data_IF_867321934447
#
_entry.id   IF_867321934447
#
_cell.length_a   1.000
_cell.length_b   1.000
_cell.length_c   1.000
_cell.angle_alpha   90.00
_cell.angle_beta   90.00
_cell.angle_gamma   90.00
#
_symmetry.space_group_name_H-M   'P 1'
#
loop_
_entity.id
_entity.type
_entity.pdbx_description
1 polymer ?
#
# COMPACT_ATOMS: atom_id res chain seq x y z
N UNK A 1 37.67 8.09 67.66
CA UNK A 1 37.34 7.01 67.58
C UNK A 1 36.28 6.39 66.56
N UNK A 2 36.85 5.83 65.34
CA UNK A 2 35.54 4.92 64.78
C UNK A 2 33.98 5.50 64.29
N UNK A 3 34.21 5.73 62.73
CA UNK A 3 32.66 5.19 61.78
C UNK A 3 31.73 3.51 62.39
N UNK A 4 30.79 3.31 61.52
CA UNK A 4 30.11 3.56 60.64
C UNK A 4 28.67 3.38 60.95
N UNK A 5 27.54 4.23 59.94
CA UNK A 5 26.70 3.28 59.11
C UNK A 5 25.02 3.86 58.86
N UNK A 6 24.46 4.16 57.78
CA UNK A 6 24.32 3.79 56.93
C UNK A 6 22.77 4.16 56.16
N UNK A 7 22.56 4.52 54.85
CA UNK A 7 21.57 4.63 54.17
C UNK A 7 20.40 5.89 54.51
N UNK A 8 19.61 6.68 53.50
CA UNK A 8 19.37 6.23 52.20
C UNK A 8 19.36 7.02 50.81
N UNK A 9 18.82 6.90 49.88
CA UNK A 9 18.68 6.84 48.63
C UNK A 9 18.09 8.36 47.70
N UNK A 10 18.50 8.69 47.23
CA UNK A 10 17.43 8.71 45.77
C UNK A 10 18.94 9.20 44.46
N UNK A 11 18.66 8.28 43.75
CA UNK A 11 19.25 8.42 42.31
C UNK A 11 18.14 9.13 41.01
N UNK A 12 18.50 10.41 40.60
CA UNK A 12 17.53 10.81 39.59
C UNK A 12 18.43 10.21 38.34
N UNK A 13 17.51 9.06 37.78
CA UNK A 13 17.46 8.92 36.52
C UNK A 13 17.57 9.97 35.56
N UNK A 14 18.16 10.00 34.65
CA UNK A 14 18.45 11.05 33.38
C UNK A 14 17.48 10.35 31.81
N UNK A 15 16.33 10.46 32.09
CA UNK A 15 16.25 10.13 30.84
C UNK A 15 16.14 10.42 29.60
N UNK A 16 17.22 10.35 28.48
CA UNK A 16 17.34 10.91 27.65
C UNK A 16 16.59 10.50 26.23
N UNK A 17 15.62 11.35 26.06
CA UNK A 17 14.76 11.54 25.64
C UNK A 17 15.14 11.40 23.44
N UNK A 18 15.43 10.19 22.71
CA UNK A 18 16.21 9.86 21.34
C UNK A 18 14.96 11.03 20.95
N UNK A 19 15.79 12.23 20.41
CA UNK A 19 15.06 12.65 19.00
C UNK A 19 15.16 11.61 18.00
N UNK A 20 13.64 12.18 17.72
CA UNK A 20 13.10 11.51 16.53
C UNK A 20 13.81 12.26 15.20
N UNK A 21 14.61 11.99 14.30
CA UNK A 21 15.32 11.88 13.27
C UNK A 21 14.28 12.42 12.03
N UNK A 22 13.96 12.94 12.02
CA UNK A 22 12.80 13.88 11.02
C UNK A 22 13.35 14.10 9.65
N UNK A 23 13.91 12.83 8.90
CA UNK A 23 14.24 13.09 7.23
C UNK A 23 13.45 13.80 6.59
N UNK A 24 14.19 15.08 5.55
CA UNK A 24 14.03 16.33 5.03
C UNK A 24 13.93 15.72 3.60
N UNK A 25 13.14 14.45 3.37
CA UNK A 25 12.98 14.25 1.92
C UNK A 25 11.42 14.96 1.95
N UNK A 26 11.41 14.82 0.04
CA UNK A 26 9.95 15.50 -0.21
C UNK A 26 8.98 14.49 -0.38
N UNK A 27 8.16 14.49 0.15
CA UNK A 27 6.94 13.64 0.60
C UNK A 27 6.52 12.90 -0.47
N UNK A 28 6.88 12.85 -1.59
CA UNK A 28 6.82 11.85 -2.23
C UNK A 28 7.99 10.58 -2.84
N UNK A 29 9.16 10.87 -1.80
CA UNK A 29 10.13 9.92 -1.86
C UNK A 29 9.94 8.85 -0.29
N UNK A 30 8.90 9.19 0.46
CA UNK A 30 8.46 8.69 1.30
C UNK A 30 8.70 7.26 1.25
N UNK A 31 8.01 6.78 0.45
CA UNK A 31 8.29 4.98 0.06
C UNK A 31 9.53 4.62 0.21
N UNK A 32 10.82 5.21 -0.18
CA UNK A 32 12.07 4.80 0.31
C UNK A 32 12.53 4.76 1.28
N UNK A 33 12.19 5.93 2.51
CA UNK A 33 12.20 5.91 3.98
C UNK A 33 11.37 4.66 4.85
N UNK A 34 10.13 4.58 3.97
CA UNK A 34 9.17 3.31 4.75
C UNK A 34 9.84 2.02 4.29
N UNK A 35 10.53 1.82 3.27
CA UNK A 35 11.17 0.55 2.85
C UNK A 35 12.05 0.19 3.77
N UNK A 36 13.25 1.36 4.41
CA UNK A 36 13.98 1.31 5.73
C UNK A 36 13.52 0.98 7.26
N UNK A 37 11.94 1.16 6.99
CA UNK A 37 11.73 1.19 8.63
C UNK A 37 11.26 -0.67 8.90
N UNK A 38 12.43 -0.72 10.22
CA UNK A 38 12.08 -2.12 10.35
C UNK A 38 10.27 -2.57 11.18
N UNK A 39 9.49 -1.46 11.19
CA UNK A 39 8.43 -1.75 12.09
C UNK A 39 6.86 -1.86 11.09
N UNK A 40 7.67 -1.52 9.67
CA UNK A 40 6.82 -1.26 8.31
C UNK A 40 6.82 -2.81 7.93
N UNK A 41 8.19 -2.95 7.41
CA UNK A 41 8.63 -4.71 7.31
C UNK A 41 8.17 -5.35 7.45
N UNK A 42 7.40 -6.25 6.33
CA UNK A 42 7.07 -7.89 6.85
C UNK A 42 7.48 -9.28 6.07
N UNK A 43 7.77 -8.82 4.95
CA UNK A 43 9.07 -9.58 4.22
C UNK A 43 9.94 -9.09 3.42
N UNK A 44 10.73 -9.54 2.92
CA UNK A 44 12.00 -9.04 1.82
C UNK A 44 12.56 -10.18 1.23
N UNK A 45 13.13 -10.48 -0.14
CA UNK A 45 14.30 -11.18 -0.88
C UNK A 45 15.44 -10.19 -1.39
N UNK A 46 15.76 -10.82 -1.92
CA UNK A 46 17.02 -10.02 -2.47
C UNK A 46 16.22 -8.96 -3.42
N UNK A 47 15.39 -9.29 -4.02
CA UNK A 47 14.88 -8.14 -5.18
C UNK A 47 13.97 -7.18 -4.80
N UNK A 48 12.81 -7.36 -3.48
CA UNK A 48 12.00 -6.89 -3.54
C UNK A 48 11.92 -6.71 -1.58
N UNK A 49 10.83 -5.15 -1.07
CA UNK A 49 10.70 -5.40 0.07
C UNK A 49 9.25 -5.33 0.17
N UNK A 50 8.51 -6.22 1.12
CA UNK A 50 6.82 -5.83 1.44
C UNK A 50 6.48 -4.87 2.74
N UNK A 51 5.69 -3.84 2.70
CA UNK A 51 5.71 -2.98 3.35
C UNK A 51 4.34 -3.28 4.10
N UNK A 52 3.87 -3.10 5.24
CA UNK A 52 2.42 -2.69 5.54
C UNK A 52 2.42 -0.73 4.83
N UNK A 53 0.97 -0.66 4.24
CA UNK A 53 0.77 0.54 3.68
C UNK A 53 0.81 1.57 4.98
N UNK A 54 1.35 2.72 5.38
CA UNK A 54 0.95 3.34 6.49
C UNK A 54 -0.07 3.83 6.65
N UNK A 55 -1.59 4.01 5.51
CA UNK A 55 -2.55 4.43 5.01
C UNK A 55 -3.41 3.56 4.57
N UNK A 56 -3.69 2.51 5.34
CA UNK A 56 -4.10 1.32 4.89
C UNK A 56 -5.84 1.42 4.18
N UNK A 57 -6.20 0.84 3.08
CA UNK A 57 -7.28 1.28 2.47
C UNK A 57 -8.64 0.24 2.68
N UNK A 58 -7.92 -0.63 3.26
CA UNK A 58 -8.74 -1.94 3.52
C UNK A 58 -8.36 -2.54 5.04
N UNK A 59 -8.69 -3.75 5.27
CA UNK A 59 -8.21 -4.31 6.33
C UNK A 59 -6.88 -5.02 6.36
N UNK A 60 -6.52 -5.26 5.37
CA UNK A 60 -4.83 -5.50 4.64
C UNK A 60 -4.39 -4.76 3.91
N UNK A 61 -4.04 -3.60 3.97
CA UNK A 61 -3.07 -3.31 2.69
C UNK A 61 -1.29 -3.14 2.47
N UNK A 62 -0.60 -4.04 1.66
CA UNK A 62 0.45 -4.11 1.56
C UNK A 62 1.10 -3.52 0.29
N UNK A 63 2.30 -2.93 0.35
CA UNK A 63 3.24 -2.77 -0.83
C UNK A 63 4.53 -3.26 -1.03
N UNK A 64 4.07 -4.17 -2.20
CA UNK A 64 5.41 -4.88 -2.22
C UNK A 64 6.42 -3.68 -3.56
N UNK A 65 7.71 -3.44 -2.88
CA UNK A 65 8.74 -2.50 -3.47
C UNK A 65 9.80 -3.51 -4.09
N UNK A 66 10.10 -2.72 -5.82
CA UNK A 66 11.51 -3.49 -5.77
C UNK A 66 12.48 -2.70 -5.59
N UNK A 67 13.65 -3.72 -4.88
CA UNK A 67 15.12 -3.01 -4.30
C UNK A 67 15.38 -1.93 -5.22
N UNK A 68 14.81 -2.19 -6.48
CA UNK A 68 15.89 -1.82 -8.11
C UNK A 68 14.54 -0.01 -7.94
N UNK A 69 15.39 0.80 -8.38
CA UNK A 69 14.85 1.88 -8.33
C UNK A 69 14.70 2.28 -9.82
N UNK A 70 12.86 2.37 -9.41
CA UNK A 70 12.13 2.13 -10.91
C UNK A 70 10.73 3.28 -10.44
N UNK A 71 10.87 4.43 -11.04
CA UNK A 71 10.16 5.82 -10.47
C UNK A 71 8.54 5.68 -10.59
N UNK A 72 8.18 4.71 -11.23
CA UNK A 72 6.92 4.56 -11.59
C UNK A 72 6.25 3.77 -12.93
N UNK A 73 5.17 3.11 -13.04
CA UNK A 73 4.67 1.92 -14.19
C UNK A 73 5.27 3.07 -15.58
N UNK A 74 4.72 4.43 -15.56
CA UNK A 74 5.63 4.76 -16.98
C UNK A 74 7.27 4.52 -17.47
N UNK A 75 7.77 4.31 -16.46
CA UNK A 75 9.31 4.03 -16.17
C UNK A 75 9.58 2.25 -16.17
N UNK A 76 8.58 1.47 -16.59
CA UNK A 76 8.74 -0.33 -16.55
C UNK A 76 8.69 -0.49 -18.04
N UNK A 77 9.70 -1.19 -17.93
CA UNK A 77 10.50 -2.00 -19.33
C UNK A 77 10.21 -3.38 -19.52
N UNK A 78 10.36 -3.83 -20.84
CA UNK A 78 10.20 -5.18 -21.37
C UNK A 78 11.49 -5.84 -20.57
N UNK A 79 12.56 -5.50 -20.00
CA UNK A 79 13.42 -6.01 -18.78
C UNK A 79 12.86 -6.39 -17.57
N UNK A 80 12.32 -5.43 -17.46
CA UNK A 80 11.92 -5.69 -15.95
C UNK A 80 10.36 -6.43 -15.92
N UNK A 81 9.86 -7.39 -16.87
CA UNK A 81 8.55 -8.06 -16.28
C UNK A 81 8.93 -9.52 -15.97
N UNK A 82 10.61 -9.82 -15.70
CA UNK A 82 10.96 -11.05 -14.68
C UNK A 82 10.25 -10.27 -12.96
N UNK A 83 11.13 -9.06 -13.04
CA UNK A 83 10.55 -8.33 -11.60
C UNK A 83 9.46 -8.23 -11.22
N UNK A 84 8.44 -7.66 -12.28
CA UNK A 84 6.66 -7.44 -12.40
C UNK A 84 5.68 -9.14 -11.92
N UNK A 85 6.73 -10.12 -12.57
CA UNK A 85 6.03 -11.38 -12.47
C UNK A 85 6.80 -11.63 -10.72
N UNK A 86 7.95 -11.72 -10.39
CA UNK A 86 8.09 -11.70 -8.83
C UNK A 86 7.36 -10.90 -7.63
N UNK A 87 7.33 -9.65 -8.45
CA UNK A 87 6.63 -8.59 -7.36
C UNK A 87 5.04 -9.57 -7.60
N UNK A 88 4.30 -9.61 -8.33
CA UNK A 88 3.16 -10.17 -8.61
C UNK A 88 2.90 -11.92 -7.18
N UNK A 89 3.95 -12.38 -7.80
CA UNK A 89 4.09 -13.84 -6.93
C UNK A 89 4.42 -13.65 -5.66
N UNK A 90 5.22 -12.38 -4.60
CA UNK A 90 5.39 -11.87 -3.34
C UNK A 90 3.97 -11.43 -2.96
N UNK A 91 3.48 -10.59 -3.81
CA UNK A 91 1.83 -10.13 -3.71
C UNK A 91 1.05 -11.47 -3.06
N UNK A 92 0.88 -12.08 -4.00
CA UNK A 92 -0.05 -13.54 -4.11
C UNK A 92 0.35 -14.50 -2.75
N UNK A 93 1.23 -14.50 -2.46
CA UNK A 93 1.98 -15.04 -0.92
C UNK A 93 1.93 -14.71 0.31
N UNK A 94 1.87 -12.90 0.19
CA UNK A 94 1.30 -12.58 1.12
C UNK A 94 -0.11 -11.70 1.80
N UNK A 95 -1.11 -12.42 0.11
CA UNK A 95 -2.54 -11.99 0.17
C UNK A 95 -3.14 -13.00 0.77
N UNK A 96 -2.46 -14.73 0.69
CA UNK A 96 -3.07 -15.96 0.99
C UNK A 96 -2.14 -15.85 2.43
N UNK A 97 -0.74 -15.87 2.85
CA UNK A 97 -0.88 -15.61 4.21
C UNK A 97 -1.41 -14.83 5.37
N UNK A 98 -2.11 -13.66 4.48
CA UNK A 98 -2.89 -12.94 5.50
C UNK A 98 -4.21 -12.79 6.01
N UNK A 99 -4.83 -13.42 4.75
CA UNK A 99 -6.36 -13.87 5.49
C UNK A 99 -6.54 -15.04 3.79
N UNK A 100 -6.49 -16.27 3.88
CA UNK A 100 -6.67 -17.27 2.67
C UNK A 100 -8.37 -16.81 2.68
N UNK A 101 -8.81 -16.89 3.58
CA UNK A 101 -10.50 -16.55 2.98
C UNK A 101 -11.23 -14.95 2.66
N UNK A 102 -10.25 -14.19 2.59
CA UNK A 102 -10.61 -12.90 2.09
C UNK A 102 -10.04 -12.75 0.56
N UNK A 103 -10.95 -12.21 -0.34
CA UNK A 103 -10.69 -11.93 -2.22
C UNK A 103 -10.03 -10.01 -1.62
N UNK A 104 -8.36 -10.34 -2.61
CA UNK A 104 -7.93 -9.14 -2.64
C UNK A 104 -7.78 -8.68 -3.94
N UNK A 105 -6.88 -7.75 -4.42
CA UNK A 105 -6.63 -7.14 -5.73
C UNK A 105 -5.34 -7.10 -5.45
N UNK A 106 -4.75 -6.82 -6.72
CA UNK A 106 -2.89 -7.32 -6.58
C UNK A 106 -3.10 -5.97 -8.04
N UNK A 107 -2.33 -5.39 -7.57
CA UNK A 107 -2.13 -4.23 -9.12
C UNK A 107 -1.93 -2.50 -8.24
N UNK A 108 -1.42 -2.07 -9.77
CA UNK A 108 -0.90 -0.78 -9.58
C UNK A 108 -2.03 0.87 -10.08
N UNK A 109 -1.78 1.39 -9.00
CA UNK A 109 -2.24 2.44 -9.55
C UNK A 109 -1.45 3.30 -11.13
N UNK A 110 -2.76 3.26 -12.34
CA UNK A 110 -2.01 3.76 -13.39
C UNK A 110 -1.71 5.03 -13.22
N UNK A 111 -1.67 6.49 -12.82
CA UNK A 111 -1.03 7.54 -11.99
C UNK A 111 -0.54 7.32 -10.48
N UNK A 112 0.49 6.80 -10.20
CA UNK A 112 0.95 6.97 -9.21
C UNK A 112 0.51 8.22 -8.19
N UNK A 113 -0.01 8.29 -6.84
CA UNK A 113 0.66 9.24 -6.03
C UNK A 113 2.09 9.76 -5.35
N UNK A 114 2.58 8.40 -5.41
CA UNK A 114 4.32 8.46 -5.07
C UNK A 114 4.81 8.49 -5.56
N UNK A 115 6.60 8.67 -6.15
CA UNK A 115 7.90 8.08 -6.54
C UNK A 115 8.24 6.58 -6.07
N UNK A 116 8.81 5.63 -6.63
CA UNK A 116 8.88 4.67 -6.36
C UNK A 116 7.74 3.51 -7.04
N UNK A 117 8.26 2.15 -7.91
CA UNK A 117 7.21 1.86 -8.01
C UNK A 117 6.49 0.87 -6.75
N UNK A 118 5.31 0.70 -6.65
CA UNK A 118 4.64 -0.50 -5.78
C UNK A 118 3.56 -0.42 -6.05
N UNK A 119 3.55 -2.35 -6.12
CA UNK A 119 2.40 -2.99 -5.85
C UNK A 119 1.57 -2.90 -4.90
N UNK A 120 0.73 -2.68 -5.01
CA UNK A 120 -0.90 -3.16 -4.08
C UNK A 120 -0.84 -4.48 -4.03
N UNK A 121 -1.11 -4.28 -2.48
CA UNK A 121 -1.55 -6.19 -1.91
C UNK A 121 -2.74 -5.62 -1.33
N UNK A 122 -3.92 -5.62 -1.87
CA UNK A 122 -5.08 -5.06 -0.97
C UNK A 122 -6.44 -5.83 -1.01
N UNK A 123 -6.99 -6.23 0.21
CA UNK A 123 -8.82 -7.33 0.84
C UNK A 123 -9.51 -6.04 0.05
N UNK A 124 -10.46 -6.63 -0.78
CA UNK A 124 -12.01 -6.18 -0.87
C UNK A 124 -12.89 -5.59 -0.25
N UNK A 125 -12.52 -6.12 1.11
CA UNK A 125 -13.52 -5.30 2.06
C UNK A 125 -13.56 -3.82 2.16
N UNK A 126 -12.37 -2.90 1.82
CA UNK A 126 -12.09 -1.81 1.78
C UNK A 126 -12.97 -1.14 3.31
N UNK A 127 -12.67 -2.28 4.70
CA UNK A 127 -13.15 -1.40 5.41
C UNK A 127 -11.92 -1.21 6.64
N UNK A 128 -11.23 0.26 6.20
CA UNK A 128 -10.78 0.80 6.69
C UNK A 128 -10.72 2.35 7.13
N UNK A 129 -10.57 3.05 8.36
CA UNK A 129 -10.24 4.24 8.70
C UNK A 129 -9.77 5.34 7.81
N UNK A 130 -8.89 5.10 7.32
CA UNK A 130 -7.98 6.21 6.44
C UNK A 130 -8.59 5.71 4.87
N UNK A 131 -9.67 4.96 4.79
CA UNK A 131 -10.62 5.08 3.68
C UNK A 131 -11.57 6.56 3.86
N UNK A 132 -11.09 7.61 3.27
CA UNK A 132 -11.80 9.01 3.88
C UNK A 132 -12.58 9.49 2.60
N UNK A 133 -12.08 9.22 0.92
CA UNK A 133 -12.47 10.38 0.01
C UNK A 133 -12.95 9.58 -1.22
N UNK A 134 -13.85 10.23 -1.48
CA UNK A 134 -14.38 10.23 -3.26
C UNK A 134 -12.84 9.26 -4.11
N UNK A 135 -11.59 9.81 -3.87
CA UNK A 135 -10.48 9.75 -4.59
C UNK A 135 -9.97 8.49 -4.05
N UNK A 136 -10.05 8.20 -2.69
CA UNK A 136 -9.37 6.83 -2.41
C UNK A 136 -10.37 5.53 -2.48
N UNK A 137 -11.60 5.66 -2.69
CA UNK A 137 -12.51 4.88 -3.12
C UNK A 137 -12.11 4.30 -5.14
N UNK A 138 -12.11 5.39 -5.80
CA UNK A 138 -12.37 4.98 -7.28
C UNK A 138 -10.83 4.60 -7.28
N UNK A 139 -9.93 5.12 -6.55
CA UNK A 139 -8.09 4.78 -6.99
C UNK A 139 -8.17 3.18 -6.96
N UNK A 140 -9.43 2.59 -6.50
CA UNK A 140 -9.04 1.01 -6.09
C UNK A 140 -10.28 0.31 -6.50
N UNK A 141 -11.52 0.88 -7.26
CA UNK A 141 -12.93 0.20 -7.78
C UNK A 141 -13.02 0.65 -8.98
N UNK A 142 -12.08 1.40 -9.97
CA UNK A 142 -12.63 1.57 -11.15
C UNK A 142 -11.10 1.52 -12.04
N UNK A 143 -11.24 1.23 -12.89
CA UNK A 143 -10.03 1.25 -14.62
C UNK A 143 -8.50 1.76 -13.80
N UNK A 144 -8.99 3.05 -13.01
CA UNK A 144 -7.68 3.64 -12.72
C UNK A 144 -6.71 2.38 -11.28
N UNK A 145 -7.46 1.61 -11.42
CA UNK A 145 -6.69 0.43 -10.70
C UNK A 145 -6.61 -0.49 -11.81
N UNK A 146 -5.05 -1.13 -12.11
CA UNK A 146 -4.91 -1.50 -13.38
C UNK A 146 -4.43 -3.51 -12.50
N UNK A 147 -4.92 -4.34 -13.16
CA UNK A 147 -4.69 -5.49 -12.56
C UNK A 147 -3.05 -5.95 -12.67
N UNK A 148 -2.02 -6.85 -11.88
CA UNK A 148 -1.13 -6.90 -11.74
C UNK A 148 -0.73 -7.55 -13.09
N UNK A 149 -1.35 -8.79 -13.56
CA UNK A 149 -1.27 -9.44 -14.93
C UNK A 149 -1.72 -8.87 -15.99
N UNK A 150 -1.94 -8.17 -15.79
CA UNK A 150 -2.35 -7.13 -17.29
C UNK A 150 -1.48 -6.05 -17.65
N UNK A 151 -1.06 -5.70 -16.44
CA UNK A 151 0.14 -5.26 -16.40
C UNK A 151 1.25 -5.84 -16.74
N UNK A 152 1.40 -6.81 -16.24
CA UNK A 152 2.47 -7.89 -17.15
C UNK A 152 2.32 -8.46 -18.17
N UNK A 153 1.18 -8.75 -18.73
CA UNK A 153 1.10 -8.71 -20.20
C UNK A 153 1.38 -7.72 -21.19
N UNK A 154 0.61 -6.23 -20.87
CA UNK A 154 0.98 -5.00 -21.75
C UNK A 154 2.36 -5.45 -21.94
N UNK A 155 3.37 -5.58 -21.01
CA UNK A 155 4.78 -4.93 -21.08
C UNK A 155 5.29 -5.88 -21.96
N UNK A 156 5.18 -7.21 -21.64
CA UNK A 156 5.85 -8.15 -22.40
C UNK A 156 5.34 -7.83 -23.97
N UNK A 157 4.09 -7.56 -24.13
CA UNK A 157 3.87 -7.56 -25.49
C UNK A 157 4.46 -5.92 -26.32
N UNK A 158 3.82 -4.95 -25.45
CA UNK A 158 3.97 -3.50 -26.43
C UNK A 158 5.42 -3.15 -25.84
N UNK A 159 6.03 -3.68 -24.73
CA UNK A 159 7.10 -3.10 -24.08
C UNK A 159 7.13 -1.84 -23.46
N UNK A 160 6.16 -1.45 -22.90
CA UNK A 160 6.07 -0.11 -22.20
C UNK A 160 4.50 -0.08 -21.64
N UNK A 161 3.75 0.77 -20.93
CA UNK A 161 2.48 1.29 -20.40
C UNK A 161 2.27 2.44 -21.09
N UNK A 162 0.99 2.87 -21.51
CA UNK A 162 0.09 4.09 -21.76
C UNK A 162 -0.77 4.64 -21.09
N UNK A 163 -0.94 6.02 -20.26
CA UNK A 163 -1.72 5.88 -19.58
C UNK A 163 -2.72 7.69 -19.85
N UNK A 164 -4.15 7.28 -20.13
CA UNK A 164 -4.98 8.55 -20.66
C UNK A 164 -4.76 9.83 -19.31
N UNK A 165 -4.28 10.55 -19.35
CA UNK A 165 -4.32 11.44 -18.21
C UNK A 165 -5.39 11.97 -17.67
N UNK A 166 -6.33 12.58 -19.19
CA UNK A 166 -7.71 12.68 -19.13
C UNK A 166 -9.12 11.90 -18.72
N UNK A 167 -8.73 10.72 -19.18
CA UNK A 167 -9.33 9.18 -18.45
C UNK A 167 -9.03 9.23 -16.82
N UNK A 168 -8.05 9.20 -16.77
CA UNK A 168 -7.61 8.82 -15.34
C UNK A 168 -8.19 10.11 -14.46
N UNK A 169 -8.07 11.69 -14.35
CA UNK A 169 -8.97 12.34 -14.08
C UNK A 169 -10.20 12.33 -14.01
N UNK A 170 -10.99 11.81 -14.41
CA UNK A 170 -12.30 11.28 -14.73
C UNK A 170 -12.79 9.82 -13.89
N UNK A 171 -11.87 9.15 -13.99
CA UNK A 171 -12.35 7.77 -13.13
C UNK A 171 -12.17 8.30 -11.45
N UNK A 172 -11.28 8.88 -10.91
CA UNK A 172 -11.15 9.65 -9.57
C UNK A 172 -12.28 10.37 -9.19
N UNK A 173 -13.17 11.47 -10.24
CA UNK A 173 -14.18 12.16 -10.24
C UNK A 173 -15.47 11.23 -10.22
N UNK A 174 -15.80 10.24 -10.53
CA UNK A 174 -16.98 9.62 -11.15
C UNK A 174 -17.75 9.53 -9.68
N UNK A 175 -18.91 8.98 -9.86
CA UNK A 175 -19.87 8.56 -8.17
C UNK A 175 -19.44 7.52 -7.61
N UNK A 176 -19.42 7.57 -6.54
CA UNK A 176 -19.34 6.84 -6.07
C UNK A 176 -20.18 5.01 -6.43
N UNK A 177 -19.55 4.44 -6.66
CA UNK A 177 -20.65 2.64 -6.95
C UNK A 177 -19.59 1.78 -5.97
N UNK A 178 -20.31 0.61 -5.59
CA UNK A 178 -20.46 0.07 -4.68
C UNK A 178 -19.79 -1.10 -5.56
N UNK A 179 -18.28 -1.84 -5.61
CA UNK A 179 -17.44 -2.42 -6.48
C UNK A 179 -17.82 -3.87 -6.63
N UNK A 180 -19.02 -4.18 -5.61
CA UNK A 180 -19.86 -5.98 -5.37
C UNK A 180 -20.86 -5.85 -6.35
N UNK A 181 -22.20 -4.92 -5.48
CA UNK A 181 -23.56 -5.19 -5.95
C UNK A 181 -24.05 -3.89 -7.02
N UNK A 182 -22.58 -2.93 -7.65
CA UNK A 182 -22.63 -1.91 -8.46
C UNK A 182 -24.07 -0.84 -7.99
N UNK A 183 -24.50 -0.75 -7.05
CA UNK A 183 -25.38 0.17 -6.51
C UNK A 183 -24.70 1.47 -6.19
N UNK A 184 -25.13 2.91 -6.61
CA UNK A 184 -24.37 4.25 -6.86
C UNK A 184 -25.02 4.98 -5.28
N UNK A 185 -24.01 5.45 -5.06
CA UNK A 185 -24.02 6.30 -3.43
C UNK A 185 -23.67 7.76 -3.41
N UNK A 186 -24.12 8.45 -2.63
CA UNK A 186 -23.74 9.74 -2.67
C UNK A 186 -22.54 10.27 -1.87
N UNK A 187 -22.82 9.30 -0.76
CA UNK A 187 -21.52 9.64 0.11
C UNK A 187 -20.30 8.42 0.51
N UNK A 188 -19.59 9.46 1.29
CA UNK A 188 -18.17 8.64 1.64
C UNK A 188 -18.70 7.86 3.04
N UNK A 189 -19.77 8.30 3.76
CA UNK A 189 -19.76 7.80 5.17
C UNK A 189 -21.29 6.55 4.76
N UNK A 190 -22.13 6.58 3.76
CA UNK A 190 -23.36 5.66 3.08
C UNK A 190 -22.67 4.46 2.60
N UNK A 191 -21.17 5.39 1.71
CA UNK A 191 -20.89 3.56 1.13
C UNK A 191 -19.90 3.01 2.44
N UNK A 192 -19.57 3.36 3.00
CA UNK A 192 -18.68 2.90 3.91
C UNK A 192 -19.31 2.13 5.04
N UNK A 193 -20.85 2.25 5.07
CA UNK A 193 -21.58 1.81 6.11
C UNK A 193 -22.70 0.62 5.25
N UNK A 194 -22.75 0.67 3.75
CA UNK A 194 -23.36 -0.57 3.01
C UNK A 194 -21.88 -1.51 2.44
N UNK A 195 -20.98 -0.60 2.72
CA UNK A 195 -19.66 -2.04 2.43
C UNK A 195 -19.64 -2.97 3.28
N UNK A 196 -19.74 -2.92 4.13
CA UNK A 196 -20.05 -3.99 5.63
C UNK A 196 -20.97 -4.68 5.18
N UNK A 197 -22.44 -5.03 4.65
CA UNK A 197 -23.37 -5.88 3.59
C UNK A 197 -22.70 -6.30 3.35
N UNK A 198 -21.93 -6.37 2.84
CA UNK A 198 -21.12 -7.76 1.50
C UNK A 198 -20.08 -8.86 2.33
N UNK A 199 -20.23 -9.87 1.59
CA UNK A 199 -18.77 -11.13 2.27
C UNK A 199 -18.29 -11.06 1.10
N UNK A 200 -16.95 -10.92 2.07
CA UNK A 200 -16.08 -10.84 1.10
C UNK A 200 -14.83 -12.14 1.01
N UNK A 201 -15.64 -12.89 1.69
CA UNK A 201 -15.14 -14.59 1.47
C UNK A 201 -14.83 -15.11 0.34
N UNK A 202 -13.53 -15.70 -0.22
CA UNK A 202 -13.89 -16.63 -1.29
C UNK A 202 -14.40 -17.71 -1.12
N UNK A 203 -15.39 -17.81 -1.71
CA UNK A 203 -16.77 -18.78 -1.87
C UNK A 203 -16.10 -20.25 -2.66
#
# INVERSE_FOLDING_TARGET
>A
MAAPGKHLSNATDSETVAKKKCFPGHWSQGLLSSMENPELRVDSDDQVVVIKDKYPKAKYHFLVLPKMKISNLKSVTKDHVSLLKHMHKMGSKMAKRSDENLKFKIGYHSIPSMGQLHLHVISEDFCSPCLKTKKHWNSFTTSYFIDSMEVIETVQKEGKLSFDETLNQKLLKENLRCHVCHKEITTMPALKQHITQHDYSIK
#
